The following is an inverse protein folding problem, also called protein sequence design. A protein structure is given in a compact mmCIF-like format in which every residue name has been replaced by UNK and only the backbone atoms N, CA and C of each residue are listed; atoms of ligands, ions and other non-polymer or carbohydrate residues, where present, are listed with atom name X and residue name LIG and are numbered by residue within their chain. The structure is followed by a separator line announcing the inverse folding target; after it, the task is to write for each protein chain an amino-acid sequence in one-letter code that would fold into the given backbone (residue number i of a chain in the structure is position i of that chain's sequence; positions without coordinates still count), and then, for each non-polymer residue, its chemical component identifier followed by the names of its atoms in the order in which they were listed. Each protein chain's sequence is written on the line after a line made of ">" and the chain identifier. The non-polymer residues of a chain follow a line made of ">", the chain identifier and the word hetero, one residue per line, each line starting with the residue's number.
data_IF_914394101155
#
_entry.id   IF_914394101155
#
_cell.length_a   1.000
_cell.length_b   1.000
_cell.length_c   1.000
_cell.angle_alpha   90.00
_cell.angle_beta   90.00
_cell.angle_gamma   90.00
#
_symmetry.space_group_name_H-M   'P 1'
#
loop_
_entity.id
_entity.type
_entity.pdbx_description
1 polymer ?
#
# COMPACT_ATOMS: atom_id res chain seq x y z
N UNK A 1 -0.15 20.44 6.22
CA UNK A 1 -1.35 20.34 6.56
C UNK A 1 -2.22 19.29 5.69
N UNK A 2 -2.50 18.53 6.97
CA UNK A 2 -3.70 17.31 6.70
C UNK A 2 -4.41 17.54 5.19
N UNK A 3 -4.48 16.31 4.49
CA UNK A 3 -4.76 16.19 3.24
C UNK A 3 -5.93 14.58 3.43
N UNK A 4 -6.48 14.06 2.31
CA UNK A 4 -7.08 12.71 1.92
C UNK A 4 -6.14 11.92 1.86
N UNK A 5 -6.55 10.64 2.49
CA UNK A 5 -5.51 9.78 1.68
C UNK A 5 -7.46 8.78 1.86
N UNK A 6 -7.66 7.95 0.72
CA UNK A 6 -8.57 7.15 -0.11
C UNK A 6 -7.47 5.80 0.05
N UNK A 7 -8.16 5.11 0.58
CA UNK A 7 -7.55 3.29 0.72
C UNK A 7 -8.32 2.74 0.16
N UNK A 8 -8.20 1.96 -0.48
CA UNK A 8 -9.21 0.85 -2.05
C UNK A 8 -8.43 -0.50 -1.39
N UNK A 9 -9.12 -1.43 -0.72
CA UNK A 9 -8.43 -2.84 -1.01
C UNK A 9 -9.33 -4.01 -1.75
N UNK A 10 -8.33 -4.43 -2.60
CA UNK A 10 -8.65 -5.51 -3.72
C UNK A 10 -8.12 -6.14 -3.48
N UNK A 11 -9.08 -7.79 -3.85
CA UNK A 11 -8.70 -8.98 -3.57
C UNK A 11 -7.33 -9.66 -4.61
N UNK A 12 -7.46 -8.64 -5.48
CA UNK A 12 -5.99 -8.91 -6.77
C UNK A 12 -5.79 -8.36 -7.33
N UNK A 13 -4.05 -8.42 -7.66
CA UNK A 13 -3.28 -7.25 -8.19
C UNK A 13 -3.83 -7.11 -9.18
N UNK A 14 -4.50 -7.73 -10.07
CA UNK A 14 -4.91 -7.27 -11.70
C UNK A 14 -6.23 -5.77 -11.06
N UNK A 15 -6.99 -6.04 -10.45
CA UNK A 15 -8.22 -5.27 -10.65
C UNK A 15 -7.42 -3.94 -9.61
N UNK A 16 -6.43 -3.99 -8.87
CA UNK A 16 -5.33 -2.77 -8.02
C UNK A 16 -4.56 -2.14 -9.39
N UNK A 17 -3.78 -2.66 -9.99
CA UNK A 17 -3.58 -2.26 -11.14
C UNK A 17 -4.22 -1.68 -12.27
N UNK A 18 -5.38 -1.93 -12.55
CA UNK A 18 -5.73 -1.37 -13.27
C UNK A 18 -6.88 -0.11 -12.55
N UNK A 19 -7.05 -0.17 -11.42
CA UNK A 19 -7.26 1.22 -10.63
C UNK A 19 -6.29 2.28 -10.59
N UNK A 20 -5.17 2.11 -10.59
CA UNK A 20 -3.96 2.20 -10.10
C UNK A 20 -4.00 3.27 -11.83
N UNK A 21 -3.89 2.34 -13.00
CA UNK A 21 -3.75 2.82 -13.95
C UNK A 21 -5.02 3.93 -14.62
N UNK A 22 -5.96 3.70 -14.26
CA UNK A 22 -7.42 4.77 -14.42
C UNK A 22 -6.87 5.54 -13.30
N UNK A 23 -6.70 6.09 -12.08
CA UNK A 23 -6.43 6.89 -11.32
C UNK A 23 -5.22 7.77 -12.09
N UNK A 24 -4.30 7.41 -12.55
CA UNK A 24 -3.43 7.94 -13.55
C UNK A 24 -3.55 8.94 -14.81
N UNK A 25 -4.38 7.64 -15.12
CA UNK A 25 -5.17 8.68 -16.10
C UNK A 25 -6.01 9.68 -16.27
N UNK A 26 -6.69 9.68 -15.01
CA UNK A 26 -7.42 11.22 -14.68
C UNK A 26 -6.83 11.97 -14.24
N UNK A 27 -5.76 12.37 -13.96
CA UNK A 27 -4.61 13.19 -13.76
C UNK A 27 -4.03 13.56 -11.95
N UNK A 28 -4.41 12.21 -11.66
CA UNK A 28 -3.44 11.72 -10.05
C UNK A 28 -1.96 11.39 -10.72
N UNK A 29 -1.57 12.00 -9.80
CA UNK A 29 0.54 11.90 -10.13
C UNK A 29 0.48 10.63 -9.84
N UNK A 30 1.85 9.97 -10.01
CA UNK A 30 2.20 8.84 -9.70
C UNK A 30 2.84 8.59 -8.07
N UNK A 31 3.14 9.76 -7.40
CA UNK A 31 4.13 10.18 -6.21
C UNK A 31 2.80 10.26 -5.61
N UNK A 32 1.57 10.18 -5.60
CA UNK A 32 0.15 10.07 -4.98
C UNK A 32 0.04 8.98 -4.59
N UNK A 33 0.23 7.84 -5.25
CA UNK A 33 -0.38 6.35 -5.02
C UNK A 33 0.73 5.99 -4.46
N UNK A 34 0.18 4.72 -3.09
CA UNK A 34 0.97 4.25 -2.67
C UNK A 34 0.15 2.80 -2.82
N UNK A 35 1.17 1.76 -2.70
CA UNK A 35 0.94 0.20 -2.65
C UNK A 35 1.24 -0.59 -1.59
N UNK A 36 0.47 -1.36 -0.78
CA UNK A 36 0.89 -2.26 0.14
C UNK A 36 0.32 -3.51 -0.64
N UNK A 37 1.22 -4.60 -0.47
CA UNK A 37 0.81 -6.11 -1.02
C UNK A 37 1.93 -7.18 -0.35
N UNK A 38 1.58 -8.18 0.33
CA UNK A 38 2.80 -9.23 0.70
C UNK A 38 2.98 -9.85 -0.78
N UNK A 39 4.27 -10.23 -0.45
CA UNK A 39 4.91 -10.79 -1.42
C UNK A 39 4.83 -12.78 -1.42
N UNK A 40 4.30 -13.29 -1.93
CA UNK A 40 3.47 -14.79 -1.77
C UNK A 40 4.96 -15.87 -1.58
N UNK A 41 5.08 -15.75 -3.42
CA UNK A 41 6.30 -16.94 -3.61
C UNK A 41 7.67 -16.68 -2.97
N UNK A 42 8.00 -16.20 -2.44
CA UNK A 42 9.54 -16.15 -1.85
C UNK A 42 9.78 -15.29 -0.25
N UNK A 43 8.41 -16.06 0.42
CA UNK A 43 8.62 -15.38 1.83
C UNK A 43 9.80 -16.28 2.72
N UNK A 44 9.99 -17.63 2.00
CA UNK A 44 11.43 -17.66 2.38
C UNK A 44 12.72 -17.36 1.81
N UNK A 45 12.92 -16.66 0.81
CA UNK A 45 14.10 -16.05 0.13
C UNK A 45 14.05 -15.17 0.78
N UNK A 46 13.03 -13.84 0.35
CA UNK A 46 13.40 -12.36 0.98
C UNK A 46 13.51 -12.39 2.37
N UNK A 47 13.11 -13.30 3.36
CA UNK A 47 13.69 -13.12 4.67
C UNK A 47 15.05 -13.30 4.97
N UNK A 48 15.38 -14.20 4.01
CA UNK A 48 16.99 -14.47 4.41
C UNK A 48 17.46 -13.47 3.76
N UNK A 49 17.30 -13.25 2.76
CA UNK A 49 18.28 -11.66 2.09
C UNK A 49 17.91 -10.36 2.86
N UNK A 50 16.72 -10.38 3.65
CA UNK A 50 16.67 -9.33 4.17
C UNK A 50 17.09 -9.52 5.54
N UNK A 51 17.50 -10.61 6.04
CA UNK A 51 17.65 -10.86 7.47
C UNK A 51 18.82 -9.77 8.13
N UNK A 52 18.23 -8.45 8.74
CA UNK A 52 18.89 -7.56 9.17
C UNK A 52 19.11 -6.31 8.49
N UNK A 53 18.20 -5.89 7.54
CA UNK A 53 18.30 -4.67 7.04
C UNK A 53 16.66 -4.27 6.48
N UNK A 54 15.86 -3.60 7.44
CA UNK A 54 15.11 -2.92 7.27
C UNK A 54 14.72 -1.64 6.16
N UNK A 55 14.18 -1.49 4.95
CA UNK A 55 14.07 -0.54 4.33
C UNK A 55 15.05 -0.58 3.35
N UNK A 56 15.65 -1.89 2.92
CA UNK A 56 16.17 -1.88 1.42
C UNK A 56 16.13 -1.48 0.76
N UNK A 57 16.22 -0.44 -0.34
CA UNK A 57 16.04 -0.29 -1.90
C UNK A 57 15.85 -1.54 -2.34
N UNK A 58 14.60 -2.25 -3.26
CA UNK A 58 15.02 -3.74 -4.26
C UNK A 58 14.71 -2.79 -5.83
N UNK A 59 15.24 -2.23 -6.01
CA UNK A 59 15.33 -1.49 -7.38
C UNK A 59 14.93 -3.14 -8.49
N UNK A 60 16.42 -3.97 -8.05
CA UNK A 60 16.41 -5.27 -8.99
C UNK A 60 15.59 -6.33 -8.04
N UNK A 61 14.75 -6.49 -7.18
CA UNK A 61 14.49 -7.63 -6.49
C UNK A 61 13.21 -8.73 -7.74
N UNK A 62 13.60 -10.11 -7.43
CA UNK A 62 12.03 -10.21 -8.10
C UNK A 62 10.58 -10.04 -7.33
N UNK A 63 10.71 -9.53 -6.08
CA UNK A 63 9.07 -8.79 -5.15
C UNK A 63 8.80 -7.58 -6.07
N UNK A 64 9.83 -6.96 -6.57
CA UNK A 64 9.53 -5.50 -7.14
C UNK A 64 8.79 -5.79 -8.84
N UNK A 65 10.29 -6.80 -9.40
CA UNK A 65 9.79 -7.63 -10.55
C UNK A 65 8.18 -8.03 -10.48
N UNK A 66 7.27 -8.41 -9.69
CA UNK A 66 5.97 -8.69 -9.43
C UNK A 66 5.06 -7.99 -9.44
N UNK A 67 5.44 -6.64 -8.67
CA UNK A 67 4.78 -5.36 -8.74
C UNK A 67 4.87 -4.86 -10.12
N UNK A 68 5.49 -5.08 -11.18
CA UNK A 68 6.03 -4.69 -12.12
C UNK A 68 4.50 -4.50 -13.75
N UNK A 69 3.33 -5.47 -13.16
CA UNK A 69 2.12 -5.11 -13.35
C UNK A 69 1.86 -3.69 -12.89
N UNK A 70 1.90 -3.52 -11.72
CA UNK A 70 1.87 -2.17 -11.12
C UNK A 70 2.68 -0.90 -11.77
N UNK A 71 3.61 -1.43 -12.02
CA UNK A 71 5.43 -0.68 -12.58
C UNK A 71 4.73 0.84 -13.46
N UNK A 72 4.24 0.42 -14.01
CA UNK A 72 3.71 1.47 -15.36
C UNK A 72 3.02 2.75 -14.03
N UNK A 73 2.86 2.80 -13.03
CA UNK A 73 2.29 3.63 -12.82
C UNK A 73 2.74 3.79 -11.14
N UNK A 74 3.77 2.99 -10.70
CA UNK A 74 4.52 2.92 -9.50
C UNK A 74 6.32 2.92 -9.86
N UNK A 75 6.81 4.43 -8.92
CA UNK A 75 8.29 4.37 -9.09
C UNK A 75 9.08 3.70 -8.48
N UNK A 76 8.91 3.73 -7.41
CA UNK A 76 9.91 2.71 -6.82
C UNK A 76 9.08 1.41 -5.64
N UNK A 77 9.87 0.44 -5.16
CA UNK A 77 8.80 0.20 -4.03
C UNK A 77 10.42 -0.73 -3.11
N UNK A 78 9.70 -0.54 -2.40
CA UNK A 78 10.29 -1.15 -0.92
C UNK A 78 10.09 -2.72 -0.02
N UNK A 79 10.63 -3.34 0.42
CA UNK A 79 10.42 -4.81 1.14
C UNK A 79 10.53 -4.57 2.47
N UNK A 80 9.82 -4.86 2.97
CA UNK A 80 9.74 -4.60 4.65
C UNK A 80 8.88 -5.87 5.41
N UNK A 81 9.65 -6.19 6.05
CA UNK A 81 8.80 -7.14 7.21
C UNK A 81 7.94 -6.75 8.46
N UNK A 82 6.62 -6.74 7.78
CA UNK A 82 5.95 -6.24 8.68
C UNK A 82 5.17 -7.38 9.88
N UNK A 83 5.27 -6.72 11.24
CA UNK A 83 4.86 -7.72 12.45
C UNK A 83 3.55 -8.13 11.96
N UNK A 84 3.11 -9.59 12.22
CA UNK A 84 1.96 -9.92 11.90
C UNK A 84 2.01 -10.16 10.58
N UNK A 85 2.35 -9.67 9.69
CA UNK A 85 1.73 -9.96 8.47
C UNK A 85 3.12 -10.91 7.57
N UNK A 86 3.99 -10.48 7.93
CA UNK A 86 5.78 -10.93 7.28
C UNK A 86 5.85 -9.98 5.82
N UNK A 87 7.19 -10.88 5.23
CA UNK A 87 7.15 -10.31 4.09
C UNK A 87 5.78 -9.37 3.49
N UNK A 88 6.52 -7.73 3.29
CA UNK A 88 5.56 -7.33 1.95
C UNK A 88 6.35 -6.72 0.94
N UNK A 89 5.69 -6.09 0.42
CA UNK A 89 5.99 -4.81 -0.67
C UNK A 89 5.27 -3.83 -0.77
N UNK A 90 5.77 -2.73 -0.45
CA UNK A 90 5.56 -0.81 -0.71
C UNK A 90 5.50 -0.31 -1.21
N UNK A 91 5.06 0.89 -1.76
CA UNK A 91 5.75 1.52 -2.51
C UNK A 91 4.97 2.82 -1.91
N UNK A 92 5.37 4.01 -2.46
CA UNK A 92 4.86 5.42 -2.54
C UNK A 92 5.03 6.12 -1.04
N UNK A 93 4.30 7.05 -0.83
CA UNK A 93 4.15 7.96 0.66
C UNK A 93 3.74 7.07 1.53
N UNK A 94 2.86 5.96 1.44
CA UNK A 94 3.01 5.14 2.63
C UNK A 94 3.76 4.24 2.82
N UNK A 95 4.75 4.05 2.58
CA UNK A 95 6.12 3.16 2.44
C UNK A 95 7.01 3.42 3.64
N UNK A 96 6.98 5.15 3.50
CA UNK A 96 8.05 5.78 4.25
C UNK A 96 7.76 5.35 5.59
N UNK A 97 6.03 5.40 5.70
CA UNK A 97 5.67 5.03 7.08
C UNK A 97 5.92 3.76 7.75
N UNK A 98 5.93 3.07 6.82
CA UNK A 98 6.10 1.58 7.04
C UNK A 98 7.07 0.97 7.38
N UNK A 99 8.30 2.03 6.51
CA UNK A 99 9.66 1.80 7.08
C UNK A 99 10.06 1.77 8.46
N UNK A 100 9.94 2.79 8.66
CA UNK A 100 10.12 3.26 10.00
C UNK A 100 9.24 3.05 10.88
N UNK A 101 7.82 2.46 11.05
CA UNK A 101 7.31 1.69 12.21
C UNK A 101 8.12 0.22 12.32
N UNK A 102 8.57 -0.69 10.81
CA UNK A 102 9.27 -1.48 11.08
C UNK A 102 10.42 -1.58 11.65
N UNK A 103 11.28 -0.45 11.95
CA UNK A 103 12.67 0.21 12.53
C UNK A 103 12.21 0.00 14.02
N UNK A 104 10.91 0.37 14.63
CA UNK A 104 10.62 0.64 15.73
C UNK A 104 10.02 -0.56 16.65
N UNK A 105 9.55 -1.79 16.17
CA UNK A 105 9.12 -2.70 16.65
C UNK A 105 7.49 -2.06 17.16
N UNK A 106 7.29 -1.74 17.19
CA UNK A 106 6.21 -1.08 17.39
C UNK A 106 5.05 -0.94 16.45
N UNK A 107 4.03 -1.74 16.54
CA UNK A 107 2.60 -1.42 15.39
C UNK A 107 3.07 -1.84 14.23
N UNK A 108 1.91 -2.74 13.79
CA UNK A 108 2.02 -3.40 12.12
C UNK A 108 1.07 -2.47 11.21
N UNK A 109 0.45 -2.93 10.25
CA UNK A 109 -0.41 -1.91 9.70
C UNK A 109 -1.58 -1.49 9.61
N UNK A 110 -2.28 -1.79 10.69
CA UNK A 110 -3.16 -2.00 11.63
C UNK A 110 -2.62 -0.34 12.34
N UNK A 111 -1.91 -0.65 12.93
CA UNK A 111 -1.24 0.68 13.78
C UNK A 111 -0.71 1.91 12.80
N UNK A 112 -0.52 1.74 12.06
CA UNK A 112 -0.33 3.16 10.93
C UNK A 112 -1.17 3.74 10.41
N UNK A 113 -2.57 2.43 9.57
CA UNK A 113 -3.33 2.36 9.58
C UNK A 113 -4.28 4.25 10.56
N UNK A 114 -3.89 3.26 11.95
CA UNK A 114 -4.90 4.02 12.75
C UNK A 114 -4.22 5.70 13.34
N UNK A 115 -3.07 5.47 13.17
CA UNK A 115 -2.31 6.50 13.09
C UNK A 115 -3.24 7.83 11.83
N UNK A 116 -2.83 7.22 10.58
CA UNK A 116 -3.47 8.03 9.65
C UNK A 116 -4.99 8.20 9.90
N UNK A 117 -5.55 8.09 10.82
CA UNK A 117 -6.97 8.29 11.18
C UNK A 117 -8.32 7.16 10.99
N UNK A 118 -7.62 6.13 10.04
CA UNK A 118 -8.72 4.95 9.94
C UNK A 118 -9.35 4.43 11.09
N UNK A 119 -10.70 4.40 10.77
CA UNK A 119 -11.19 3.40 12.21
C UNK A 119 -10.52 2.54 12.40
N UNK A 120 -10.64 1.82 13.93
CA UNK A 120 -9.69 0.57 14.49
C UNK A 120 -10.67 -0.22 13.79
N UNK A 121 -11.44 -0.90 13.85
CA UNK A 121 -12.09 -1.75 12.83
C UNK A 121 -11.42 -1.97 11.27
N UNK A 122 -11.48 -0.70 10.61
CA UNK A 122 -11.89 -0.98 9.36
C UNK A 122 -9.84 -1.11 9.35
N UNK A 123 -9.18 -1.01 9.89
CA UNK A 123 -7.47 -0.77 9.75
C UNK A 123 -7.21 -2.20 10.30
N UNK A 124 -7.86 -3.23 11.08
CA UNK A 124 -7.76 -4.44 11.54
C UNK A 124 -8.36 -5.34 9.85
N UNK A 125 -9.13 -4.98 9.72
CA UNK A 125 -9.75 -5.84 8.17
C UNK A 125 -8.78 -5.62 7.00
N UNK A 126 -8.25 -4.44 6.58
CA UNK A 126 -7.21 -4.14 6.04
C UNK A 126 -6.27 -4.89 6.00
N UNK A 127 -5.49 -5.05 7.73
CA UNK A 127 -4.59 -5.82 7.61
C UNK A 127 -4.46 -6.87 7.81
N UNK A 128 -5.75 -7.64 8.24
CA UNK A 128 -6.11 -9.06 7.60
C UNK A 128 -6.54 -9.29 6.22
N UNK A 129 -7.00 -8.50 5.42
CA UNK A 129 -7.00 -8.59 4.30
C UNK A 129 -5.73 -8.51 3.59
N UNK A 130 -4.53 -7.89 3.61
CA UNK A 130 -3.14 -7.93 3.14
C UNK A 130 -2.62 -9.13 3.02
N UNK A 131 -2.66 -9.58 4.64
CA UNK A 131 -2.08 -11.26 5.14
C UNK A 131 -3.16 -12.20 4.51
N UNK A 132 -3.91 -12.34 3.82
CA UNK A 132 -5.05 -13.37 3.14
C UNK A 132 -3.83 -13.01 1.61
N UNK A 133 -3.28 -11.94 1.55
CA UNK A 133 -2.61 -11.79 0.03
C UNK A 133 -3.72 -10.31 -0.95
N UNK A 134 -4.88 -10.00 -0.07
CA UNK A 134 -5.08 -8.06 -0.78
C UNK A 134 -4.07 -7.51 -1.02
N UNK A 135 -4.45 -6.74 -1.84
CA UNK A 135 -3.57 -5.65 -2.25
C UNK A 135 -4.42 -3.65 -1.82
N UNK A 136 -3.54 -3.23 -1.26
CA UNK A 136 -3.75 -1.92 -0.28
C UNK A 136 -3.61 -1.15 -1.63
N UNK A 137 -4.52 -0.06 -2.22
CA UNK A 137 -3.65 0.83 -2.95
C UNK A 137 -4.52 2.42 -2.08
N UNK A 138 -3.55 3.75 -2.37
CA UNK A 138 -3.39 3.97 -0.98
C UNK A 138 -3.71 5.27 -2.03
N UNK A 139 -4.22 6.24 -2.16
CA UNK A 139 -4.78 7.67 -2.74
C UNK A 139 -4.27 9.06 -2.07
N UNK A 140 -2.99 9.77 -2.42
CA UNK A 140 -3.14 11.24 -1.46
C UNK A 140 -3.94 12.17 -2.43
N UNK A 141 -4.81 12.77 -2.43
CA UNK A 141 -5.84 13.91 -2.87
C UNK A 141 -6.33 14.88 -2.32
N UNK A 142 -7.34 15.91 -3.24
CA UNK A 142 -7.59 16.98 -2.24
C UNK A 142 -8.99 17.15 -2.44
N UNK A 143 -9.18 17.70 -1.30
CA UNK A 143 -11.00 17.44 -0.95
C UNK A 143 -11.93 17.73 -2.10
N UNK A 144 -11.82 18.37 -2.95
CA UNK A 144 -12.41 18.32 -4.31
C UNK A 144 -12.19 16.68 -5.40
N UNK A 145 -11.42 16.30 -5.04
CA UNK A 145 -11.72 15.21 -5.64
C UNK A 145 -11.67 13.59 -5.24
N UNK A 146 -11.98 13.51 -3.49
CA UNK A 146 -12.49 12.22 -2.95
C UNK A 146 -13.42 11.76 -3.48
N UNK A 147 -14.69 12.32 -4.01
CA UNK A 147 -15.75 11.74 -4.64
C UNK A 147 -15.19 10.75 -5.81
N UNK A 148 -14.38 11.54 -7.01
CA UNK A 148 -14.16 10.69 -8.16
C UNK A 148 -13.00 9.82 -7.70
N UNK A 149 -12.22 10.19 -6.90
CA UNK A 149 -11.23 8.94 -6.34
C UNK A 149 -12.24 7.37 -5.73
N UNK A 150 -12.88 7.98 -4.93
CA UNK A 150 -13.61 7.00 -4.50
C UNK A 150 -14.84 6.25 -5.65
N UNK A 151 -14.97 6.98 -6.25
CA UNK A 151 -15.78 6.58 -7.68
C UNK A 151 -15.04 5.10 -8.71
N UNK A 152 -13.73 5.95 -8.93
CA UNK A 152 -12.63 4.91 -9.59
C UNK A 152 -12.36 4.07 -8.69
N UNK A 153 -11.93 4.43 -7.47
CA UNK A 153 -11.51 2.63 -6.59
C UNK A 153 -12.86 1.49 -6.93
N UNK A 154 -13.78 2.26 -6.46
CA UNK A 154 -15.45 1.42 -6.29
C UNK A 154 -15.71 0.37 -7.69
N UNK A 155 -15.11 1.49 -8.67
CA UNK A 155 -14.99 1.00 -10.29
C UNK A 155 -14.65 -0.15 -10.67
N UNK A 156 -13.55 0.05 -10.12
CA UNK A 156 -12.23 -1.26 -10.34
C UNK A 156 -12.15 -2.48 -9.36
N UNK A 157 -13.59 -2.56 -8.23
CA UNK A 157 -13.51 -3.54 -7.43
C UNK A 157 -13.51 -3.48 -6.49
N UNK A 158 -12.80 -2.44 -5.87
CA UNK A 158 -12.10 -2.40 -4.19
C UNK A 158 -13.22 -2.71 -3.51
N UNK A 159 -12.96 -4.06 -2.87
CA UNK A 159 -14.17 -4.47 -1.48
C UNK A 159 -14.29 -3.21 -1.02
N UNK A 160 -13.34 -2.78 -0.21
CA UNK A 160 -13.60 -1.68 0.81
C UNK A 160 -12.72 -0.20 0.37
N UNK A 161 -13.53 0.74 0.31
CA UNK A 161 -12.87 1.72 0.67
C UNK A 161 -13.02 2.64 1.65
N UNK A 162 -11.55 3.38 2.06
CA UNK A 162 -11.62 3.76 3.41
C UNK A 162 -10.91 5.27 3.28
N UNK A 163 -11.27 6.11 4.07
CA UNK A 163 -10.56 7.49 3.94
C UNK A 163 -10.26 8.29 5.53
N UNK A 164 -9.22 8.60 5.09
CA UNK A 164 -8.14 8.90 6.55
C UNK A 164 -7.80 10.21 6.58
N UNK A 165 -7.10 10.75 7.26
CA UNK A 165 -6.50 12.29 7.02
C UNK A 165 -5.05 12.26 7.70
N UNK A 166 -4.15 12.56 6.29
CA UNK A 166 -2.76 11.98 5.94
C UNK A 166 -2.21 13.34 6.64
N UNK A 167 -1.51 13.21 7.34
CA UNK A 167 -0.36 14.16 7.96
C UNK A 167 1.01 13.88 7.57
N UNK A 168 1.81 14.62 7.18
CA UNK A 168 3.02 14.59 6.77
C UNK A 168 3.83 14.74 8.11
#
# INVERSE_FOLDING_TARGET
>A
MPHPLLLGLFDDRAAAADAARALHASGIDRNHLSVVARTHDEEGRLAEELDGTPGADLEDSPGAARLGELSGVILAAMAVIMPGIGPIVAAGPLSARLGEAAGHAAGGLRQILAHAGVPPATAAQIEAAVREGGVLLGVHTDQTDVARVSGVLEQHGARTVARADWTE
#
